data_IF_044263942128
#
_entry.id   IF_044263942128
#
_cell.length_a   1.000
_cell.length_b   1.000
_cell.length_c   1.000
_cell.angle_alpha   90.00
_cell.angle_beta   90.00
_cell.angle_gamma   90.00
#
_symmetry.space_group_name_H-M   'P 1'
#
loop_
_entity.id
_entity.type
_entity.pdbx_description
1 polymer ?
#
# COMPACT_ATOMS: atom_id res chain seq x y z
N UNK A 1 46.35 -48.44 -19.69
CA UNK A 1 47.48 -48.70 -19.28
C UNK A 1 48.25 -47.81 -20.81
N UNK A 2 49.06 -46.88 -20.62
CA UNK A 2 49.41 -46.18 -19.43
C UNK A 2 48.86 -44.59 -19.23
N UNK A 3 49.07 -43.72 -18.63
CA UNK A 3 50.12 -43.43 -17.31
C UNK A 3 49.66 -42.15 -16.45
N UNK A 4 50.28 -41.94 -15.01
CA UNK A 4 49.77 -41.55 -14.25
C UNK A 4 50.92 -40.32 -14.73
N UNK A 5 50.70 -39.01 -14.91
CA UNK A 5 51.41 -37.91 -14.06
C UNK A 5 50.89 -36.90 -13.18
N UNK A 6 51.96 -37.48 -12.37
CA UNK A 6 51.85 -35.96 -10.74
C UNK A 6 52.50 -34.86 -11.43
N UNK A 7 52.32 -33.77 -11.02
CA UNK A 7 52.65 -32.44 -11.36
C UNK A 7 52.44 -31.85 -9.74
N UNK A 8 53.24 -31.97 -8.90
CA UNK A 8 53.92 -30.92 -7.56
C UNK A 8 54.63 -29.76 -8.33
N UNK A 9 53.77 -28.74 -7.94
CA UNK A 9 54.12 -27.30 -8.19
C UNK A 9 54.26 -26.61 -7.22
N UNK A 10 55.53 -26.17 -6.70
CA UNK A 10 56.39 -25.88 -5.42
C UNK A 10 55.35 -24.12 -4.91
N UNK A 11 55.26 -24.08 -3.79
CA UNK A 11 55.13 -22.84 -3.11
C UNK A 11 56.26 -22.05 -3.11
N UNK A 12 56.86 -21.16 -3.80
CA UNK A 12 58.21 -20.31 -3.27
C UNK A 12 57.80 -19.03 -3.84
N UNK A 13 57.74 -17.80 -3.19
CA UNK A 13 58.42 -16.33 -3.19
C UNK A 13 57.40 -15.95 -4.74
N UNK A 14 56.22 -14.84 -3.33
CA UNK A 14 56.30 -13.51 -4.37
C UNK A 14 56.79 -12.74 -3.17
N UNK A 15 57.82 -11.87 -3.19
CA UNK A 15 58.46 -10.85 -2.23
C UNK A 15 57.55 -9.19 -2.60
N UNK A 16 56.92 -9.30 -1.89
CA UNK A 16 56.36 -7.89 -1.51
C UNK A 16 57.94 -7.05 -1.32
N UNK A 17 57.80 -6.42 -2.48
CA UNK A 17 58.65 -5.11 -2.11
C UNK A 17 57.92 -3.90 -1.50
N UNK A 18 58.33 -3.78 -0.25
CA UNK A 18 58.11 -2.72 1.01
C UNK A 18 58.47 -1.16 0.43
N UNK A 19 57.56 -0.22 0.23
CA UNK A 19 58.13 1.20 -0.05
C UNK A 19 57.58 2.11 1.09
N UNK A 20 58.23 2.45 1.69
CA UNK A 20 58.01 3.15 3.27
C UNK A 20 56.87 4.16 3.40
N UNK A 21 56.02 3.57 4.51
CA UNK A 21 55.18 4.96 5.16
C UNK A 21 55.89 4.77 6.32
N UNK A 22 55.80 6.36 6.83
CA UNK A 22 56.54 6.98 7.70
C UNK A 22 55.65 6.43 8.99
N UNK A 23 56.52 5.88 9.89
CA UNK A 23 56.28 5.32 11.37
C UNK A 23 55.72 6.76 11.85
N UNK A 24 55.35 7.12 12.20
CA UNK A 24 54.19 8.52 12.72
C UNK A 24 52.98 7.84 12.58
N UNK A 25 51.95 6.92 11.40
CA UNK A 25 50.91 6.61 11.37
C UNK A 25 50.77 5.29 11.57
N UNK A 26 51.47 4.66 12.24
CA UNK A 26 51.32 3.03 12.71
C UNK A 26 50.58 3.12 13.97
N UNK A 27 50.89 4.00 14.60
CA UNK A 27 50.68 4.33 16.47
C UNK A 27 49.12 4.82 16.55
N UNK A 28 48.12 4.82 15.42
CA UNK A 28 47.24 5.59 15.87
C UNK A 28 45.96 4.40 15.11
N UNK A 29 46.42 3.61 15.04
CA UNK A 29 45.29 2.48 14.72
C UNK A 29 45.05 1.01 15.77
N UNK A 30 45.37 0.89 16.67
CA UNK A 30 45.92 -0.21 16.75
C UNK A 30 45.64 0.22 18.86
N UNK A 31 44.41 0.58 19.02
CA UNK A 31 43.93 0.55 20.62
C UNK A 31 42.64 1.26 20.93
N UNK A 32 41.80 0.88 20.67
CA UNK A 32 40.07 1.47 21.39
C UNK A 32 40.45 1.30 22.97
N UNK A 33 41.20 1.87 23.54
CA UNK A 33 40.88 1.67 25.21
C UNK A 33 39.69 2.13 25.84
N UNK A 34 38.96 0.63 26.22
CA UNK A 34 37.91 0.36 26.89
C UNK A 34 38.04 1.02 27.80
N UNK A 35 38.97 2.22 28.60
CA UNK A 35 38.53 2.46 29.74
C UNK A 35 37.34 3.72 30.03
N UNK A 36 36.51 3.73 30.67
CA UNK A 36 35.83 5.16 30.68
C UNK A 36 36.63 5.88 31.36
N UNK A 37 36.70 7.22 31.17
CA UNK A 37 37.63 8.21 32.21
C UNK A 37 36.58 8.53 33.23
N UNK A 38 37.00 8.37 34.05
CA UNK A 38 36.01 8.38 35.36
C UNK A 38 35.30 9.99 35.78
N UNK A 39 35.84 11.25 35.12
CA UNK A 39 35.40 12.40 34.77
C UNK A 39 34.15 13.23 34.05
N UNK A 40 33.76 11.80 33.33
CA UNK A 40 32.62 12.16 32.26
C UNK A 40 31.49 12.37 33.04
N UNK A 41 31.29 11.59 34.17
CA UNK A 41 29.96 11.56 34.54
C UNK A 41 29.65 12.42 35.42
N UNK A 42 28.42 13.34 35.09
CA UNK A 42 28.04 14.23 35.92
C UNK A 42 28.61 15.45 35.72
N UNK A 43 28.31 16.44 35.05
CA UNK A 43 28.25 17.87 34.90
C UNK A 43 26.84 18.20 35.87
N UNK A 44 27.13 18.62 37.03
CA UNK A 44 25.87 19.20 37.78
C UNK A 44 25.01 20.27 37.07
N UNK A 45 25.80 21.16 36.08
CA UNK A 45 25.39 22.10 35.51
C UNK A 45 24.39 22.23 34.39
N UNK A 46 24.21 20.93 33.91
CA UNK A 46 22.98 20.79 33.07
C UNK A 46 21.52 19.75 33.78
N UNK A 47 20.63 20.53 34.08
CA UNK A 47 19.53 19.70 34.16
C UNK A 47 19.10 18.64 33.14
N UNK A 48 19.53 17.67 32.98
CA UNK A 48 19.02 16.42 32.53
C UNK A 48 17.21 16.60 32.68
N UNK A 49 16.70 17.92 31.66
CA UNK A 49 15.36 17.17 31.85
C UNK A 49 14.86 16.18 31.00
N UNK A 50 14.68 15.22 32.85
CA UNK A 50 13.99 14.41 32.90
C UNK A 50 12.48 14.92 31.87
N UNK A 51 12.33 13.64 30.83
CA UNK A 51 10.78 14.05 30.52
C UNK A 51 9.83 13.67 31.28
N UNK A 52 8.80 14.80 32.41
CA UNK A 52 8.03 14.22 32.98
C UNK A 52 6.98 13.29 32.71
N UNK A 53 7.30 12.32 32.94
CA UNK A 53 6.64 10.61 32.74
C UNK A 53 5.13 11.23 33.49
N UNK A 54 3.90 12.23 33.07
CA UNK A 54 2.77 12.21 33.48
C UNK A 54 2.79 10.27 32.77
N UNK A 55 2.64 9.46 34.02
CA UNK A 55 2.26 8.28 33.71
C UNK A 55 0.74 7.71 33.77
N UNK A 56 0.24 8.30 32.24
CA UNK A 56 -0.70 8.01 31.85
C UNK A 56 -0.83 8.24 30.00
N UNK A 57 -0.49 7.33 29.15
CA UNK A 57 -0.94 7.06 28.17
C UNK A 57 0.23 7.29 27.69
N UNK A 58 0.95 5.85 26.75
CA UNK A 58 1.22 6.01 25.58
C UNK A 58 1.26 7.92 24.83
N UNK A 59 1.91 8.70 24.95
CA UNK A 59 2.04 9.79 23.97
C UNK A 59 2.54 9.61 22.60
N UNK A 60 1.33 9.68 21.66
CA UNK A 60 1.44 9.56 20.64
C UNK A 60 2.17 10.57 19.71
N UNK A 61 2.37 11.81 20.44
CA UNK A 61 3.20 13.10 20.27
C UNK A 61 4.05 13.46 21.24
N UNK A 62 5.57 13.26 20.79
CA UNK A 62 6.34 14.10 21.78
C UNK A 62 6.44 15.47 22.02
N UNK A 63 5.72 16.09 21.61
CA UNK A 63 5.19 17.58 21.99
C UNK A 63 4.42 17.73 21.38
N UNK A 64 3.78 19.20 22.38
CA UNK A 64 2.15 19.90 22.00
C UNK A 64 2.61 20.52 20.67
N UNK A 65 3.31 20.89 20.20
CA UNK A 65 3.58 21.57 19.04
C UNK A 65 3.27 20.65 17.87
N UNK A 66 3.94 19.65 17.84
CA UNK A 66 3.78 18.33 17.02
C UNK A 66 1.87 17.68 16.99
N UNK A 67 0.93 17.79 18.18
CA UNK A 67 -0.13 17.82 18.10
C UNK A 67 -0.56 18.79 17.59
N UNK A 68 -0.43 19.97 17.86
CA UNK A 68 -1.38 20.74 16.95
C UNK A 68 -1.32 21.35 15.68
N UNK A 69 0.24 20.76 14.92
CA UNK A 69 0.64 20.70 13.43
C UNK A 69 -0.43 19.72 12.92
N UNK A 70 -0.40 17.91 13.92
CA UNK A 70 -1.36 17.74 12.97
C UNK A 70 -2.78 17.85 13.00
N UNK A 71 -2.94 18.41 14.05
CA UNK A 71 -4.75 18.91 13.84
C UNK A 71 -4.73 19.79 12.59
N UNK A 72 -4.05 20.53 13.08
CA UNK A 72 -3.72 22.17 11.72
C UNK A 72 -3.91 20.77 10.31
N UNK A 73 -3.39 19.85 10.40
CA UNK A 73 -3.02 19.23 8.77
C UNK A 73 -4.00 18.16 8.64
N UNK A 74 -5.20 17.61 9.78
CA UNK A 74 -6.36 17.22 9.66
C UNK A 74 -7.46 18.17 9.15
N UNK A 75 -7.39 19.59 9.86
CA UNK A 75 -8.32 20.20 9.02
C UNK A 75 -8.31 20.86 8.22
N UNK A 76 -7.00 21.03 7.44
CA UNK A 76 -6.68 21.78 5.79
C UNK A 76 -6.86 20.59 5.10
N UNK A 77 -6.32 18.82 5.61
CA UNK A 77 -7.28 18.00 4.52
C UNK A 77 -8.75 17.90 4.27
N UNK A 78 -9.61 18.12 5.78
CA UNK A 78 -10.41 17.48 5.49
C UNK A 78 -11.35 19.16 4.85
N UNK A 79 -11.07 20.16 4.93
CA UNK A 79 -11.48 21.43 4.46
C UNK A 79 -11.04 21.04 2.56
N UNK A 80 -10.20 20.55 2.01
CA UNK A 80 -9.63 20.36 1.09
C UNK A 80 -10.68 19.14 0.36
N UNK A 81 -10.61 18.03 1.21
CA UNK A 81 -11.47 17.29 1.01
C UNK A 81 -13.10 17.51 0.81
N UNK A 82 -13.46 18.40 1.64
CA UNK A 82 -14.82 18.67 1.77
C UNK A 82 -15.00 19.13 0.22
N UNK A 83 -13.81 20.31 -0.13
CA UNK A 83 -14.09 20.95 -1.13
C UNK A 83 -13.77 20.28 -2.88
N UNK A 84 -13.25 19.45 -2.20
CA UNK A 84 -13.31 18.63 -3.80
C UNK A 84 -14.75 18.00 -3.99
N UNK A 85 -15.20 17.62 -2.67
CA UNK A 85 -16.83 16.97 -2.56
C UNK A 85 -17.86 17.57 -2.84
N UNK A 86 -17.66 19.06 -2.85
CA UNK A 86 -18.90 20.05 -3.24
C UNK A 86 -18.41 20.48 -4.61
N UNK A 87 -17.29 20.30 -5.16
CA UNK A 87 -16.87 20.60 -6.14
C UNK A 87 -17.61 19.56 -7.53
N UNK A 88 -17.70 17.93 -6.64
CA UNK A 88 -17.77 17.06 -7.49
C UNK A 88 -19.52 17.39 -7.97
N UNK A 89 -19.78 17.57 -6.10
CA UNK A 89 -21.42 17.70 -6.12
C UNK A 89 -21.71 18.65 -7.48
N UNK A 90 -21.80 20.14 -7.24
CA UNK A 90 -22.09 21.71 -7.64
C UNK A 90 -21.92 21.89 -8.41
N UNK A 91 -20.60 21.63 -9.14
CA UNK A 91 -19.84 22.51 -10.12
C UNK A 91 -20.66 21.87 -11.73
N UNK A 92 -20.97 22.70 -12.05
CA UNK A 92 -21.16 22.28 -14.13
C UNK A 92 -22.63 21.71 -14.05
N UNK A 93 -23.49 21.57 -12.99
CA UNK A 93 -24.75 20.89 -13.03
C UNK A 93 -25.82 22.02 -14.42
N UNK A 94 -25.85 21.56 -15.58
CA UNK A 94 -26.21 21.52 -16.42
C UNK A 94 -27.85 22.22 -16.01
N UNK A 95 -28.50 21.45 -15.38
CA UNK A 95 -30.06 21.58 -15.24
C UNK A 95 -30.01 22.68 -14.05
N UNK A 96 -31.72 23.38 -14.21
CA UNK A 96 -31.82 24.45 -13.30
C UNK A 96 -32.07 23.96 -12.14
N UNK A 97 -31.45 24.53 -10.58
CA UNK A 97 -31.45 23.94 -9.43
C UNK A 97 -33.20 23.78 -9.05
N UNK A 98 -33.61 22.34 -8.39
CA UNK A 98 -34.90 22.25 -8.33
C UNK A 98 -35.39 21.38 -9.20
N UNK A 99 -35.39 21.10 -10.55
CA UNK A 99 -35.81 20.11 -11.57
C UNK A 99 -35.36 18.78 -11.44
N UNK A 100 -36.28 17.84 -11.73
CA UNK A 100 -36.06 16.25 -10.99
C UNK A 100 -34.58 15.79 -11.75
N UNK A 101 -34.18 16.90 -12.58
CA UNK A 101 -32.90 16.65 -13.83
C UNK A 101 -31.65 16.62 -13.16
N UNK A 102 -31.78 17.88 -12.48
CA UNK A 102 -30.68 18.63 -11.27
C UNK A 102 -30.37 17.23 -10.23
N UNK A 103 -31.52 16.98 -9.71
CA UNK A 103 -31.93 15.70 -9.02
C UNK A 103 -31.30 14.66 -9.04
N UNK A 104 -31.63 14.06 -10.40
CA UNK A 104 -30.97 12.93 -10.87
C UNK A 104 -29.52 12.66 -11.04
N UNK A 105 -28.73 14.15 -11.72
CA UNK A 105 -27.16 14.42 -12.18
C UNK A 105 -26.68 14.47 -10.46
N UNK A 106 -27.18 15.12 -9.51
CA UNK A 106 -26.86 15.09 -8.12
C UNK A 106 -26.25 13.83 -7.51
N UNK A 107 -27.82 13.12 -7.27
CA UNK A 107 -27.75 11.44 -7.04
C UNK A 107 -26.45 10.97 -7.81
N UNK A 108 -26.38 10.50 -9.07
CA UNK A 108 -25.23 10.28 -9.69
C UNK A 108 -23.84 10.29 -9.10
N UNK A 109 -23.02 11.98 -9.13
CA UNK A 109 -22.68 12.33 -8.26
C UNK A 109 -22.35 12.03 -6.89
N UNK A 110 -23.45 11.83 -6.11
CA UNK A 110 -23.16 11.25 -4.44
C UNK A 110 -22.86 9.91 -4.65
N UNK A 111 -23.43 8.86 -6.01
CA UNK A 111 -22.76 8.01 -5.94
C UNK A 111 -21.12 7.66 -5.92
N UNK A 112 -20.57 8.51 -6.86
CA UNK A 112 -19.46 8.75 -7.22
C UNK A 112 -18.54 8.67 -6.30
N UNK A 113 -18.74 9.79 -5.36
CA UNK A 113 -18.30 10.31 -4.52
C UNK A 113 -18.38 9.11 -3.27
N UNK A 114 -19.22 8.18 -2.87
CA UNK A 114 -19.83 6.65 -1.98
C UNK A 114 -18.31 6.05 -2.69
N UNK A 115 -18.53 5.93 -4.06
CA UNK A 115 -17.63 4.56 -4.25
C UNK A 115 -15.67 5.70 -3.76
N UNK A 116 -15.53 6.44 -4.18
CA UNK A 116 -14.47 7.22 -4.19
C UNK A 116 -14.03 7.41 -2.74
N UNK A 117 -14.89 7.55 -1.63
CA UNK A 117 -15.08 7.45 -0.16
C UNK A 117 -14.33 5.63 0.19
N UNK A 118 -15.11 4.56 -0.71
CA UNK A 118 -14.92 3.13 -0.12
C UNK A 118 -13.45 3.19 -0.67
N UNK A 119 -13.43 3.14 -1.91
CA UNK A 119 -12.19 2.70 -2.23
C UNK A 119 -10.79 3.44 -1.85
N UNK A 120 -10.97 4.96 -1.40
CA UNK A 120 -9.79 5.35 -0.64
C UNK A 120 -9.41 4.71 0.78
N UNK A 121 -10.86 4.56 1.70
CA UNK A 121 -10.80 3.57 2.26
C UNK A 121 -10.16 2.41 2.48
N UNK A 122 -10.88 1.70 1.59
CA UNK A 122 -9.74 0.35 1.69
C UNK A 122 -8.62 0.48 0.91
N UNK A 123 -8.11 0.94 -0.23
CA UNK A 123 -6.51 1.38 -0.55
C UNK A 123 -5.63 1.74 0.95
N UNK A 124 -5.97 2.45 1.18
CA UNK A 124 -5.57 3.84 2.55
C UNK A 124 -4.93 2.80 3.72
N UNK A 125 -6.06 2.15 3.82
CA UNK A 125 -5.89 1.38 4.97
C UNK A 125 -5.10 -0.02 4.92
N UNK A 126 -6.07 -0.76 3.56
CA UNK A 126 -5.25 -1.87 3.59
C UNK A 126 -3.24 -2.11 3.20
N UNK A 127 -3.18 -0.58 2.53
CA UNK A 127 -1.36 -0.56 2.23
C UNK A 127 -0.72 0.29 3.55
N UNK A 128 -1.20 1.18 4.67
CA UNK A 128 -0.60 1.46 5.55
C UNK A 128 -0.25 -0.03 6.83
N UNK A 129 -1.24 -0.82 6.57
CA UNK A 129 -1.36 -2.07 7.23
C UNK A 129 -0.27 -2.89 6.77
N UNK A 130 -0.06 -2.87 5.26
CA UNK A 130 0.82 -4.26 4.48
C UNK A 130 2.04 -3.22 4.80
N UNK A 131 2.20 -2.08 4.61
CA UNK A 131 3.78 -1.62 5.10
C UNK A 131 4.25 -1.81 6.32
N UNK A 132 3.27 -1.93 7.27
CA UNK A 132 3.45 -1.94 8.93
C UNK A 132 4.00 -3.93 8.80
N UNK A 133 2.97 -4.78 8.47
CA UNK A 133 3.53 -6.03 8.60
C UNK A 133 4.38 -6.53 7.64
N UNK A 134 4.63 -5.74 6.59
CA UNK A 134 5.74 -5.94 5.55
C UNK A 134 7.16 -5.02 6.24
N UNK A 135 7.20 -4.48 7.10
CA UNK A 135 7.98 -4.01 7.62
C UNK A 135 8.78 -2.94 6.13
N UNK A 136 8.13 -2.58 5.07
CA UNK A 136 8.55 -2.04 3.91
C UNK A 136 7.68 -0.95 3.23
N UNK A 137 8.12 0.38 3.16
CA UNK A 137 7.16 1.59 3.13
C UNK A 137 7.05 1.95 1.54
N UNK A 138 7.92 0.65 0.52
CA UNK A 138 7.67 1.10 -0.77
C UNK A 138 6.56 0.19 -1.29
N UNK A 139 6.36 -1.17 -0.77
CA UNK A 139 5.65 -2.12 -1.15
C UNK A 139 4.36 -2.11 -0.80
N UNK A 140 3.63 -2.21 -1.86
CA UNK A 140 1.97 -2.02 -1.59
C UNK A 140 1.50 -3.69 -2.11
N UNK A 141 0.01 -3.66 -1.48
CA UNK A 141 -0.42 -5.20 -1.73
C UNK A 141 -0.71 -5.47 -3.18
N UNK A 142 -1.21 -4.26 -4.15
CA UNK A 142 -1.27 -4.51 -5.62
C UNK A 142 -0.04 -5.36 -6.32
N UNK A 143 1.25 -4.36 -5.63
CA UNK A 143 2.76 -5.36 -6.75
C UNK A 143 2.81 -6.95 -6.44
N UNK A 144 2.05 -7.17 -5.28
CA UNK A 144 1.95 -8.53 -4.67
C UNK A 144 0.85 -9.29 -5.75
N UNK A 145 0.31 -9.20 -7.02
CA UNK A 145 -0.55 -9.93 -7.66
C UNK A 145 -2.25 -9.48 -7.39
N UNK A 146 -2.25 -8.73 -6.61
CA UNK A 146 -3.61 -8.95 -6.38
C UNK A 146 -4.91 -8.12 -7.80
N UNK A 147 -3.50 -6.90 -8.35
CA UNK A 147 -4.37 -6.61 -9.55
C UNK A 147 -4.10 -7.78 -10.68
N UNK A 148 -2.81 -8.19 -10.63
CA UNK A 148 -3.00 -9.52 -11.97
C UNK A 148 -4.07 -10.55 -11.49
N UNK A 149 -4.18 -11.44 -10.03
CA UNK A 149 -5.67 -11.59 -9.95
C UNK A 149 -6.49 -11.67 -11.04
N UNK A 150 -7.05 -10.23 -10.44
CA UNK A 150 -8.14 -9.53 -11.00
C UNK A 150 -7.85 -9.63 -12.41
N UNK A 151 -7.27 -9.23 -13.30
CA UNK A 151 -7.56 -9.31 -14.61
C UNK A 151 -7.40 -10.82 -15.08
N UNK A 152 -6.67 -11.65 -14.05
CA UNK A 152 -6.44 -12.97 -14.85
C UNK A 152 -8.25 -13.60 -15.04
N UNK A 153 -9.02 -13.41 -13.77
CA UNK A 153 -10.71 -13.39 -13.22
C UNK A 153 -11.23 -12.99 -14.85
N UNK A 154 -11.23 -11.72 -14.93
CA UNK A 154 -11.80 -11.19 -15.72
C UNK A 154 -11.58 -11.74 -17.54
N UNK A 155 -10.61 -11.50 -17.70
CA UNK A 155 -9.82 -12.25 -18.83
C UNK A 155 -10.55 -13.67 -19.13
N UNK A 156 -10.07 -14.36 -18.16
CA UNK A 156 -10.97 -15.95 -18.09
C UNK A 156 -12.24 -15.73 -18.08
N UNK A 157 -12.92 -15.00 -17.58
CA UNK A 157 -14.66 -15.39 -17.74
C UNK A 157 -14.64 -14.79 -19.51
N UNK A 158 -14.28 -13.79 -19.79
CA UNK A 158 -14.28 -13.50 -21.26
C UNK A 158 -13.92 -14.23 -22.32
N UNK A 159 -13.11 -15.24 -22.00
CA UNK A 159 -12.40 -15.68 -22.72
C UNK A 159 -12.99 -17.29 -23.09
N UNK A 160 -13.71 -17.99 -21.80
CA UNK A 160 -14.16 -19.11 -22.04
C UNK A 160 -16.06 -18.80 -21.78
N UNK A 161 -16.47 -18.11 -21.85
CA UNK A 161 -18.16 -17.40 -21.87
C UNK A 161 -17.88 -16.38 -22.46
N UNK A 162 -17.04 -15.62 -23.51
CA UNK A 162 -17.31 -14.31 -24.12
C UNK A 162 -18.43 -13.49 -23.51
N UNK A 163 -18.44 -12.31 -24.18
CA UNK A 163 -19.32 -10.90 -23.56
C UNK A 163 -20.37 -11.61 -22.87
N UNK A 164 -20.83 -12.15 -23.92
CA UNK A 164 -22.57 -12.90 -22.64
C UNK A 164 -22.24 -13.27 -21.57
N UNK A 165 -21.20 -14.46 -21.11
CA UNK A 165 -20.87 -14.71 -19.90
C UNK A 165 -20.43 -13.42 -18.92
N UNK A 166 -19.71 -12.24 -19.35
CA UNK A 166 -19.63 -11.13 -18.63
C UNK A 166 -21.11 -10.43 -18.39
N UNK A 167 -22.45 -10.73 -19.15
CA UNK A 167 -23.48 -10.02 -18.94
C UNK A 167 -24.39 -11.23 -17.81
N UNK A 168 -24.43 -12.44 -18.28
CA UNK A 168 -25.12 -13.46 -17.50
C UNK A 168 -24.39 -13.60 -16.02
N UNK A 169 -23.71 -13.04 -15.92
CA UNK A 169 -22.61 -13.22 -14.24
C UNK A 169 -22.87 -11.41 -13.86
N UNK A 170 -24.11 -10.87 -13.58
CA UNK A 170 -24.12 -9.17 -13.00
C UNK A 170 -24.47 -9.23 -11.93
N UNK A 171 -24.51 -7.92 -10.82
CA UNK A 171 -24.84 -7.44 -9.79
C UNK A 171 -24.59 -7.83 -8.38
N UNK A 172 -24.68 -8.43 -7.61
CA UNK A 172 -24.15 -8.80 -5.78
C UNK A 172 -23.04 -9.63 -5.79
N UNK A 173 -24.17 -11.10 -7.02
CA UNK A 173 -23.25 -12.18 -7.00
C UNK A 173 -22.25 -12.16 -7.53
N UNK A 174 -21.97 -11.38 -8.44
CA UNK A 174 -20.62 -11.49 -9.18
C UNK A 174 -19.26 -10.70 -8.51
N UNK A 175 -20.12 -9.74 -7.62
CA UNK A 175 -18.91 -8.96 -6.83
C UNK A 175 -18.29 -9.75 -5.74
N UNK A 176 -19.86 -10.98 -5.10
CA UNK A 176 -19.35 -11.77 -4.03
C UNK A 176 -18.34 -12.77 -4.36
N UNK A 177 -18.62 -13.29 -6.13
CA UNK A 177 -17.65 -14.13 -6.16
C UNK A 177 -16.01 -13.54 -6.55
N UNK A 178 -16.36 -12.40 -6.84
CA UNK A 178 -14.60 -11.73 -7.47
C UNK A 178 -13.95 -11.64 -5.96
N UNK A 179 -14.77 -11.42 -4.57
CA UNK A 179 -14.20 -11.16 -3.83
C UNK A 179 -13.44 -12.20 -3.12
N UNK A 180 -14.66 -13.14 -2.46
CA UNK A 180 -14.24 -14.33 -2.45
C UNK A 180 -13.05 -15.45 -3.24
N UNK A 181 -12.71 -15.25 -4.55
CA UNK A 181 -11.93 -16.17 -4.95
C UNK A 181 -10.41 -15.11 -4.96
N UNK A 182 -10.66 -13.69 -4.60
CA UNK A 182 -9.48 -13.05 -4.75
C UNK A 182 -9.01 -13.09 -3.30
N UNK A 183 -9.37 -13.10 -2.13
CA UNK A 183 -9.25 -13.39 -0.46
C UNK A 183 -8.85 -14.69 -0.58
N UNK A 184 -9.45 -15.42 -1.15
CA UNK A 184 -8.99 -17.29 -0.91
C UNK A 184 -7.97 -17.63 -1.62
N UNK A 185 -7.73 -16.53 -2.80
CA UNK A 185 -6.06 -16.97 -3.15
C UNK A 185 -5.38 -16.41 -2.55
N UNK A 186 -5.54 -15.27 -1.96
CA UNK A 186 -4.58 -14.38 -1.29
C UNK A 186 -4.15 -14.98 -0.17
N UNK A 187 -5.57 -16.03 0.62
CA UNK A 187 -5.31 -16.70 2.23
C UNK A 187 -4.43 -18.02 1.47
N UNK A 188 -4.99 -18.55 0.62
CA UNK A 188 -4.02 -20.01 0.42
C UNK A 188 -2.37 -19.65 0.02
N UNK A 189 -2.40 -18.20 -0.87
CA UNK A 189 -0.62 -18.07 -0.68
C UNK A 189 -0.51 -17.43 0.69
N UNK A 190 -0.67 -16.64 1.31
CA UNK A 190 -0.09 -16.70 2.77
C UNK A 190 -0.08 -17.53 3.75
N UNK A 191 -1.22 -18.18 3.61
CA UNK A 191 -1.38 -19.66 4.19
C UNK A 191 -0.16 -20.50 4.08
N UNK A 192 -0.09 -20.68 2.43
CA UNK A 192 1.45 -21.64 2.32
C UNK A 192 2.45 -20.88 2.87
N UNK A 193 2.80 -19.79 2.17
CA UNK A 193 4.34 -19.02 2.52
C UNK A 193 4.64 -18.85 3.71
N UNK A 194 3.38 -18.33 4.75
CA UNK A 194 4.08 -18.14 5.97
C UNK A 194 3.71 -19.57 7.09
N UNK A 195 3.52 -20.82 6.72
CA UNK A 195 3.31 -22.04 6.99
C UNK A 195 4.63 -22.72 7.40
N UNK A 196 5.22 -22.54 6.16
CA UNK A 196 6.89 -23.07 6.06
C UNK A 196 7.84 -23.30 7.41
N UNK A 197 8.82 -23.51 7.27
CA UNK A 197 10.29 -23.88 8.20
C UNK A 197 10.78 -22.64 7.82
N UNK A 198 10.68 -21.91 6.57
CA UNK A 198 11.67 -20.86 6.20
C UNK A 198 10.30 -19.40 5.68
N UNK A 199 9.63 -19.23 7.05
CA UNK A 199 8.24 -17.94 7.13
C UNK A 199 9.00 -17.32 6.93
N UNK A 200 9.36 -16.30 5.82
CA UNK A 200 9.91 -15.18 5.70
C UNK A 200 8.93 -14.25 4.84
N UNK A 201 8.70 -13.04 5.10
CA UNK A 201 7.83 -11.85 4.83
C UNK A 201 8.63 -11.75 3.43
N UNK A 202 9.44 -11.23 3.41
CA UNK A 202 10.51 -10.81 1.94
C UNK A 202 10.46 -12.02 0.96
N UNK A 203 10.73 -13.43 1.17
CA UNK A 203 10.19 -14.80 0.08
C UNK A 203 8.77 -14.37 -0.47
N UNK A 204 7.36 -14.13 0.95
CA UNK A 204 6.43 -13.84 0.46
C UNK A 204 6.40 -12.88 -0.11
N UNK A 205 6.82 -11.68 -0.65
CA UNK A 205 6.52 -10.52 -1.26
C UNK A 205 7.32 -10.98 -2.33
N UNK A 206 8.45 -11.45 -2.32
CA UNK A 206 9.04 -12.84 -4.01
C UNK A 206 8.23 -13.20 -5.03
N UNK A 207 7.79 -14.05 -4.55
CA UNK A 207 6.57 -15.29 -4.70
C UNK A 207 5.35 -14.44 -4.69
N UNK A 208 4.90 -13.39 -4.60
CA UNK A 208 3.71 -12.64 -4.85
C UNK A 208 4.15 -12.11 -6.03
N UNK A 209 4.94 -11.39 -5.93
CA UNK A 209 5.92 -10.83 -7.33
C UNK A 209 5.63 -11.64 -8.58
N UNK A 210 6.19 -12.69 -8.39
CA UNK A 210 6.66 -13.65 -9.63
C UNK A 210 5.32 -14.22 -10.03
N UNK A 211 4.42 -14.63 -9.22
CA UNK A 211 2.92 -15.50 -9.30
C UNK A 211 2.19 -14.09 -10.11
N UNK A 212 1.74 -13.03 -9.81
CA UNK A 212 1.07 -11.67 -10.26
C UNK A 212 2.36 -11.55 -11.47
N UNK A 213 3.39 -11.95 -11.68
CA UNK A 213 3.44 -11.64 -13.23
C UNK A 213 3.42 -12.98 -14.38
N UNK A 214 3.37 -14.12 -13.57
CA UNK A 214 2.82 -15.66 -14.42
C UNK A 214 1.34 -14.51 -14.58
N UNK A 215 0.30 -14.71 -13.81
CA UNK A 215 -0.45 -14.42 -13.81
C UNK A 215 -1.12 -12.99 -15.50
N UNK A 216 -0.53 -12.07 -15.06
CA UNK A 216 -0.14 -10.83 -15.90
C UNK A 216 0.22 -11.56 -17.38
N UNK A 217 1.40 -12.51 -17.27
CA UNK A 217 1.48 -13.25 -19.24
C UNK A 217 0.44 -14.27 -19.55
N UNK A 218 -0.40 -14.67 -18.36
CA UNK A 218 -1.01 -16.28 -19.18
C UNK A 218 -2.44 -14.88 -19.30
N UNK A 219 -2.80 -13.70 -18.91
CA UNK A 219 -4.32 -12.67 -19.21
C UNK A 219 -3.29 -12.25 -20.35
N UNK A 220 -1.79 -12.19 -20.60
CA UNK A 220 -1.93 -10.80 -21.88
C UNK A 220 -2.09 -12.25 -22.88
N UNK A 221 -1.79 -13.36 -23.10
CA UNK A 221 -1.63 -14.47 -23.61
C UNK A 221 -3.31 -14.58 -24.15
N UNK A 222 -3.72 -14.80 -23.06
CA UNK A 222 -5.53 -15.23 -23.61
C UNK A 222 -6.19 -13.98 -24.65
N UNK A 223 -5.49 -12.49 -23.76
CA UNK A 223 -6.35 -11.05 -24.02
C UNK A 223 -6.00 -11.40 -26.13
N UNK A 224 -4.92 -11.82 -26.79
CA UNK A 224 -4.31 -11.88 -27.82
C UNK A 224 -4.91 -12.98 -28.80
N UNK A 225 -5.65 -13.48 -27.89
CA UNK A 225 -6.84 -14.32 -28.70
C UNK A 225 -8.33 -13.96 -29.00
N UNK A 226 -8.90 -12.88 -27.98
CA UNK A 226 -9.77 -12.67 -28.11
C UNK A 226 -10.48 -11.64 -29.24
N UNK A 227 -11.66 -11.99 -29.72
CA UNK A 227 -12.35 -10.98 -30.77
C UNK A 227 -11.96 -9.20 -30.59
N UNK A 228 -12.11 -8.58 -31.46
CA UNK A 228 -11.84 -6.91 -31.20
C UNK A 228 -12.91 -6.74 -30.27
N UNK A 229 -14.07 -6.88 -30.25
CA UNK A 229 -14.76 -6.86 -29.70
C UNK A 229 -15.26 -6.84 -27.88
N UNK A 230 -14.94 -8.43 -27.73
CA UNK A 230 -14.41 -8.76 -26.59
C UNK A 230 -13.42 -8.28 -25.92
N UNK A 231 -12.16 -7.67 -26.56
CA UNK A 231 -10.85 -7.09 -26.40
C UNK A 231 -11.62 -6.03 -25.50
N UNK A 232 -12.65 -4.75 -26.50
CA UNK A 232 -12.78 -3.59 -26.11
C UNK A 232 -13.38 -3.44 -24.93
N UNK A 233 -14.19 -4.63 -24.50
CA UNK A 233 -15.58 -4.78 -23.47
C UNK A 233 -14.49 -5.28 -22.16
N UNK A 234 -13.37 -6.26 -22.69
CA UNK A 234 -12.55 -6.09 -21.45
C UNK A 234 -11.93 -4.96 -21.00
N UNK A 235 -11.59 -4.35 -21.69
CA UNK A 235 -9.70 -3.36 -21.35
C UNK A 235 -11.02 -2.10 -20.96
N UNK A 236 -12.10 -1.92 -21.12
CA UNK A 236 -13.04 -1.06 -20.66
C UNK A 236 -13.36 -1.17 -19.31
N UNK A 237 -13.21 -2.71 -18.86
CA UNK A 237 -13.59 -3.22 -17.32
C UNK A 237 -11.92 -3.28 -16.52
N UNK A 238 -10.63 -3.50 -17.09
CA UNK A 238 -9.14 -3.66 -16.60
C UNK A 238 -9.25 -1.86 -16.50
N UNK A 239 -9.49 -0.69 -16.84
CA UNK A 239 -9.00 0.42 -16.52
C UNK A 239 -10.05 0.84 -15.28
N UNK A 240 -9.20 0.65 -13.82
CA UNK A 240 -9.90 1.32 -12.85
C UNK A 240 -10.55 3.02 -13.15
N UNK A 241 -11.85 3.29 -13.14
CA UNK A 241 -12.60 4.05 -13.31
C UNK A 241 -13.84 3.95 -12.19
N UNK A 242 -14.01 4.87 -11.23
CA UNK A 242 -15.37 5.86 -10.61
C UNK A 242 -16.54 5.41 -11.01
N UNK A 243 -16.67 5.90 -12.72
CA UNK A 243 -17.74 5.66 -13.53
C UNK A 243 -18.14 4.20 -13.85
N UNK A 244 -17.65 3.40 -13.50
CA UNK A 244 -17.97 1.68 -13.89
C UNK A 244 -18.14 1.20 -12.90
N UNK A 245 -18.36 1.61 -11.58
CA UNK A 245 -18.83 1.21 -10.04
C UNK A 245 -20.46 0.78 -10.28
N UNK A 246 -20.93 -0.27 -9.76
CA UNK A 246 -22.00 -0.46 -10.17
C UNK A 246 -22.77 -0.32 -8.41
N UNK A 247 -23.99 0.18 -8.27
CA UNK A 247 -24.15 0.43 -6.93
C UNK A 247 -24.87 -0.67 -6.66
N UNK A 248 -25.11 -1.64 -7.59
CA UNK A 248 -26.04 -2.96 -7.05
C UNK A 248 -24.65 -4.11 -5.85
N UNK A 249 -23.33 -3.91 -6.33
CA UNK A 249 -22.65 -3.94 -5.08
C UNK A 249 -22.38 -2.90 -3.88
N UNK A 250 -23.12 -2.48 -3.39
CA UNK A 250 -22.55 -1.43 -2.47
C UNK A 250 -23.40 -2.33 -1.08
N UNK A 251 -24.83 -2.98 -1.35
CA UNK A 251 -24.99 -4.13 0.23
C UNK A 251 -23.98 -5.06 0.32
N UNK A 252 -22.67 -5.28 -0.17
CA UNK A 252 -22.03 -5.99 0.30
C UNK A 252 -20.47 -5.39 0.19
N UNK A 253 -20.16 -4.60 -0.97
CA UNK A 253 -19.07 -3.42 -0.65
C UNK A 253 -19.01 -2.78 0.85
N UNK A 254 -19.67 -2.43 1.54
CA UNK A 254 -19.92 -1.21 2.24
C UNK A 254 -19.96 -1.91 3.29
N UNK A 255 -20.53 -2.91 4.00
CA UNK A 255 -20.52 -3.56 5.14
C UNK A 255 -18.86 -4.45 5.20
N UNK A 256 -18.56 -4.93 3.96
CA UNK A 256 -17.27 -5.40 3.94
C UNK A 256 -16.01 -4.80 3.96
N UNK A 257 -16.05 -3.31 3.47
CA UNK A 257 -15.34 -2.19 3.95
C UNK A 257 -15.51 -2.04 5.16
N UNK A 258 -16.22 -1.54 5.59
CA UNK A 258 -16.98 -1.42 7.49
C UNK A 258 -16.23 -2.37 8.42
N UNK A 259 -16.63 -3.30 8.13
CA UNK A 259 -16.19 -4.37 8.82
C UNK A 259 -14.54 -4.44 8.97
N UNK A 260 -13.63 -5.02 7.93
CA UNK A 260 -12.22 -4.57 7.34
C UNK A 260 -11.71 -4.00 7.84
N UNK A 261 -12.09 -2.20 7.53
CA UNK A 261 -11.52 -0.93 8.16
C UNK A 261 -11.42 -0.80 9.31
N UNK A 262 -12.49 -1.24 10.11
CA UNK A 262 -13.20 -1.01 11.70
C UNK A 262 -12.25 -2.08 12.30
N UNK A 263 -12.26 -3.34 11.78
CA UNK A 263 -11.48 -4.13 12.61
C UNK A 263 -9.63 -4.07 12.59
N UNK A 264 -9.10 -3.38 10.92
CA UNK A 264 -8.01 -2.66 11.27
C UNK A 264 -7.29 -1.48 12.20
N UNK A 265 -8.55 -0.67 11.99
CA UNK A 265 -8.60 0.42 13.02
C UNK A 265 -9.01 0.34 14.50
N UNK A 266 -9.56 -1.06 14.88
CA UNK A 266 -9.55 -1.38 16.26
C UNK A 266 -8.05 -2.25 16.96
N UNK A 267 -7.09 -2.35 15.99
CA UNK A 267 -6.08 -3.80 15.92
C UNK A 267 -5.16 -2.59 15.62
N UNK A 268 -4.77 -1.20 15.75
CA UNK A 268 -4.14 0.10 15.62
C UNK A 268 -2.66 -0.22 16.56
N UNK A 269 -3.16 -0.67 17.42
CA UNK A 269 -2.36 -0.30 19.00
C UNK A 269 -1.29 -2.11 18.55
N UNK A 270 -1.70 -3.07 18.31
CA UNK A 270 -1.30 -3.96 18.07
C UNK A 270 -0.72 -4.22 17.02
N UNK A 271 -0.64 -3.05 15.45
CA UNK A 271 -0.32 -2.90 14.69
C UNK A 271 1.14 -1.87 14.94
N UNK A 272 0.96 -1.28 16.00
CA UNK A 272 1.85 -0.47 16.47
C UNK A 272 3.15 -1.14 16.88
N UNK A 273 2.69 -2.24 17.86
CA UNK A 273 3.60 -3.40 18.27
C UNK A 273 4.30 -4.05 17.33
N UNK A 274 3.34 -4.70 16.11
CA UNK A 274 4.23 -5.13 14.91
C UNK A 274 5.21 -4.84 14.00
N UNK A 275 4.58 -3.07 13.73
CA UNK A 275 6.06 -2.34 13.46
C UNK A 275 7.30 -2.79 13.91
N UNK A 276 7.41 -2.90 15.20
CA UNK A 276 9.04 -3.28 15.81
C UNK A 276 9.74 -3.98 15.37
N UNK A 277 8.99 -5.27 14.71
CA UNK A 277 9.39 -6.36 13.98
C UNK A 277 9.19 -7.70 14.83
N UNK A 278 9.93 -8.92 14.34
CA UNK A 278 9.47 -10.17 15.40
C UNK A 278 9.58 -10.11 16.58
N UNK A 279 10.78 -10.00 17.05
CA UNK A 279 11.45 -10.44 18.27
C UNK A 279 10.78 -9.56 19.08
N UNK A 280 10.98 -8.43 19.26
CA UNK A 280 9.87 -7.31 20.04
C UNK A 280 8.31 -7.76 19.99
N UNK A 281 7.64 -7.72 19.34
CA UNK A 281 6.66 -8.60 19.49
C UNK A 281 6.37 -9.92 20.17
N UNK A 282 6.87 -10.76 20.29
CA UNK A 282 7.36 -11.80 20.72
C UNK A 282 7.74 -11.70 22.34
N UNK A 283 8.10 -10.54 22.87
CA UNK A 283 9.26 -10.47 23.67
C UNK A 283 7.75 -9.42 24.92
N UNK A 284 6.92 -8.97 23.94
CA UNK A 284 5.66 -8.31 23.86
C UNK A 284 4.17 -8.90 24.05
N UNK A 285 4.43 -10.31 24.32
CA UNK A 285 3.55 -11.23 24.20
C UNK A 285 2.67 -11.82 23.17
N UNK A 286 2.82 -10.92 22.10
CA UNK A 286 2.27 -11.13 20.87
C UNK A 286 2.74 -11.97 19.89
N UNK A 287 1.73 -13.15 19.65
CA UNK A 287 2.34 -14.32 18.31
C UNK A 287 2.49 -13.28 16.95
N UNK A 288 3.53 -12.95 16.61
CA UNK A 288 3.89 -12.04 15.57
C UNK A 288 3.45 -12.70 14.22
N UNK A 289 3.33 -13.87 13.93
CA UNK A 289 3.19 -14.93 12.96
C UNK A 289 1.43 -14.68 12.63
N UNK A 290 0.75 -14.79 13.80
CA UNK A 290 -0.95 -14.62 13.94
C UNK A 290 -1.27 -12.95 13.66
N UNK A 291 -0.56 -11.99 14.31
CA UNK A 291 -0.94 -10.83 14.09
C UNK A 291 -0.81 -10.57 13.00
N UNK A 292 0.24 -11.09 11.85
CA UNK A 292 1.11 -10.38 10.27
C UNK A 292 -0.71 -11.20 9.60
N UNK A 293 -0.97 -12.84 9.96
CA UNK A 293 -1.74 -13.32 9.25
C UNK A 293 -3.09 -12.67 9.03
N UNK A 294 -3.43 -12.12 10.43
CA UNK A 294 -5.12 -11.49 10.28
C UNK A 294 -5.27 -10.18 9.81
N UNK A 295 -3.64 -9.68 9.97
CA UNK A 295 -3.78 -8.00 9.55
C UNK A 295 -4.01 -8.69 7.80
N UNK A 296 -3.39 -9.17 6.99
CA UNK A 296 -3.09 -9.62 5.55
C UNK A 296 -4.71 -10.34 5.26
N UNK A 297 -5.20 -11.07 6.38
CA UNK A 297 -6.62 -11.41 6.06
C UNK A 297 -7.47 -10.21 5.69
N UNK A 298 -7.87 -8.96 6.61
CA UNK A 298 -8.62 -7.87 6.38
C UNK A 298 -8.06 -6.99 5.07
N UNK A 299 -6.51 -6.86 4.89
CA UNK A 299 -5.56 -6.63 4.08
C UNK A 299 -6.62 -6.59 2.39
N UNK A 300 -6.34 -8.48 2.23
CA UNK A 300 -7.31 -8.65 1.25
C UNK A 300 -8.12 -8.65 1.11
N UNK A 301 -9.48 -8.73 2.18
CA UNK A 301 -10.64 -8.18 1.77
C UNK A 301 -10.98 -6.95 1.17
N UNK A 302 -10.34 -5.85 1.77
CA UNK A 302 -9.97 -4.10 1.40
C UNK A 302 -9.70 -4.13 -0.25
N UNK A 303 -8.70 -4.69 -0.66
CA UNK A 303 -8.14 -4.99 -1.88
C UNK A 303 -9.04 -5.57 -2.59
N UNK A 304 -9.61 -6.76 -2.61
CA UNK A 304 -10.35 -7.06 -2.98
C UNK A 304 -11.94 -6.40 -3.43
N UNK A 305 -12.14 -6.00 -2.59
CA UNK A 305 -13.66 -4.94 -2.50
C UNK A 305 -13.07 -3.65 -3.14
N UNK A 306 -11.92 -3.18 -2.81
CA UNK A 306 -11.35 -1.85 -4.20
C UNK A 306 -11.26 -2.17 -5.27
N UNK A 307 -10.88 -3.17 -5.34
CA UNK A 307 -10.10 -3.77 -7.36
C UNK A 307 -11.67 -4.08 -8.03
N UNK A 308 -12.29 -4.68 -7.10
CA UNK A 308 -13.50 -5.67 -7.48
C UNK A 308 -14.89 -4.34 -8.22
N UNK A 309 -14.62 -3.49 -7.52
CA UNK A 309 -15.89 -2.20 -7.47
C UNK A 309 -15.44 -1.42 -8.70
N UNK A 310 -13.39 -1.10 -9.07
CA UNK A 310 -13.70 0.15 -9.98
C UNK A 310 -12.07 -0.60 -10.95
N UNK A 311 -12.28 -1.82 -10.91
CA UNK A 311 -10.94 -2.21 -10.68
C UNK A 311 -9.55 -1.51 -10.30
N UNK A 312 -8.35 -2.28 -11.10
CA UNK A 312 -6.91 -1.88 -10.35
C UNK A 312 -6.69 -0.20 -10.44
N UNK A 313 -6.11 -0.28 -9.49
CA UNK A 313 -5.59 1.44 -8.69
C UNK A 313 -4.22 1.13 -8.20
N UNK A 314 -2.84 0.63 -8.85
CA UNK A 314 -1.74 -0.09 -8.62
C UNK A 314 -1.15 1.35 -6.96
N UNK A 315 -0.96 2.67 -7.51
CA UNK A 315 -0.52 3.47 -7.19
C UNK A 315 -0.89 4.62 -6.29
N UNK A 316 -2.80 4.13 -5.85
CA UNK A 316 -3.16 5.11 -5.52
C UNK A 316 -2.60 4.89 -3.81
N UNK A 317 -2.74 3.51 -3.64
CA UNK A 317 -2.38 3.32 -2.19
C UNK A 317 -0.98 3.47 -1.30
N UNK A 318 -0.03 3.81 -2.43
CA UNK A 318 1.22 4.04 -2.04
C UNK A 318 1.07 5.35 -1.85
N UNK A 319 0.56 6.74 -2.66
CA UNK A 319 0.73 7.91 -2.88
C UNK A 319 0.10 7.90 -1.25
N UNK A 320 -1.13 7.51 -1.49
CA UNK A 320 -1.72 8.22 0.32
C UNK A 320 -1.08 7.68 1.18
N UNK A 321 -0.36 5.77 1.10
CA UNK A 321 0.61 5.84 2.14
C UNK A 321 1.58 6.45 2.43
N UNK A 322 2.18 6.60 1.49
CA UNK A 322 3.50 7.14 1.42
C UNK A 322 3.47 8.93 2.20
N UNK A 323 2.77 9.39 1.58
CA UNK A 323 1.84 10.48 1.93
C UNK A 323 1.35 11.51 3.68
N UNK A 324 1.01 10.26 3.97
CA UNK A 324 0.54 9.99 5.34
C UNK A 324 1.28 9.82 6.49
N UNK A 325 2.74 8.88 6.01
CA UNK A 325 3.70 9.07 6.48
C UNK A 325 4.75 10.64 7.26
N UNK A 326 4.38 10.98 5.88
CA UNK A 326 5.24 12.39 6.37
C UNK A 326 4.72 13.21 6.51
N UNK A 327 3.49 13.11 6.28
CA UNK A 327 2.36 14.52 7.07
C UNK A 327 1.82 14.28 8.56
N UNK A 328 1.84 13.01 8.64
CA UNK A 328 1.13 12.65 10.10
C UNK A 328 1.90 13.06 11.67
N UNK A 329 3.38 12.60 11.01
CA UNK A 329 3.73 13.45 12.54
C UNK A 329 4.41 12.34 13.33
N UNK A 330 4.01 10.99 13.09
CA UNK A 330 3.71 10.36 14.39
C UNK A 330 3.79 8.73 13.43
N UNK A 331 3.86 7.71 14.64
CA UNK A 331 4.00 6.21 13.76
C UNK A 331 3.12 5.50 14.08
N UNK A 332 1.84 5.81 15.27
CA UNK A 332 0.77 5.75 15.81
C UNK A 332 -0.14 5.28 14.67
N UNK A 333 -0.52 4.40 14.44
CA UNK A 333 -1.79 3.84 13.29
C UNK A 333 -3.47 4.67 13.58
N UNK A 334 -3.62 4.67 14.58
CA UNK A 334 -4.79 5.73 15.02
C UNK A 334 -4.64 6.67 14.48
N UNK A 335 -3.74 7.80 14.08
CA UNK A 335 -3.25 9.09 13.94
C UNK A 335 -3.12 9.18 12.59
N UNK A 336 -2.55 7.79 11.76
CA UNK A 336 -1.58 7.55 10.79
C UNK A 336 -3.17 7.11 9.77
N UNK A 337 -4.28 6.27 9.97
CA UNK A 337 -4.79 5.94 9.34
C UNK A 337 -5.92 7.36 8.80
N UNK A 338 -6.45 8.01 9.53
CA UNK A 338 -7.28 9.35 9.16
C UNK A 338 -6.55 10.00 7.85
N UNK A 339 -5.06 10.13 8.38
CA UNK A 339 -4.66 11.09 7.44
C UNK A 339 -4.14 10.69 6.28
N UNK A 340 -4.30 9.35 5.99
CA UNK A 340 -4.21 8.35 4.95
C UNK A 340 -5.63 8.26 3.89
N UNK A 341 -6.72 8.31 4.64
CA UNK A 341 -7.68 8.16 4.32
C UNK A 341 -8.38 9.80 3.58
N UNK A 342 -8.20 10.51 4.31
CA UNK A 342 -8.16 11.67 3.97
C UNK A 342 -7.33 12.58 2.86
N UNK A 343 -6.33 12.51 2.77
CA UNK A 343 -4.73 12.38 1.67
C UNK A 343 -5.45 11.73 0.91
N UNK A 344 -6.06 10.13 0.69
CA UNK A 344 -6.53 9.41 -0.91
C UNK A 344 -7.76 10.29 -0.75
N UNK A 345 -8.88 10.77 -0.40
CA UNK A 345 -10.05 11.70 -1.06
C UNK A 345 -9.12 12.72 -1.34
N UNK A 346 -8.41 13.27 -0.83
CA UNK A 346 -8.26 14.63 -1.76
C UNK A 346 -7.46 14.19 -3.42
N UNK A 347 -6.57 13.06 -3.23
CA UNK A 347 -6.04 12.25 -4.70
C UNK A 347 -7.26 12.15 -5.62
N UNK A 348 -7.62 11.34 -4.78
CA UNK A 348 -9.15 10.82 -5.89
C UNK A 348 -9.77 11.32 -6.24
N UNK A 349 -10.40 12.37 -5.26
CA UNK A 349 -11.26 12.72 -5.93
C UNK A 349 -10.80 14.44 -6.40
N UNK A 350 -10.01 14.26 -6.16
CA UNK A 350 -9.32 15.75 -6.65
C UNK A 350 -8.86 15.46 -8.43
N UNK A 351 -8.33 14.29 -8.72
CA UNK A 351 -7.82 13.38 -9.94
C UNK A 351 -9.65 12.97 -11.21
N UNK A 352 -10.62 12.64 -9.91
CA UNK A 352 -12.11 12.45 -10.36
C UNK A 352 -12.11 13.99 -11.14
N UNK A 353 -12.41 14.87 -9.79
CA UNK A 353 -13.15 16.52 -10.31
C UNK A 353 -12.15 17.15 -11.39
N UNK A 354 -11.06 17.07 -11.91
CA UNK A 354 -9.72 17.03 -13.06
C UNK A 354 -10.18 17.01 -14.33
N UNK A 355 -10.41 15.46 -14.19
CA UNK A 355 -10.37 14.34 -15.36
C UNK A 355 -12.12 15.25 -16.05
N UNK A 356 -12.80 15.19 -14.96
CA UNK A 356 -14.18 15.21 -15.25
C UNK A 356 -15.04 16.35 -15.40
N UNK A 357 -14.46 17.46 -15.11
CA UNK A 357 -14.71 18.90 -15.28
C UNK A 357 -13.85 19.88 -15.50
N UNK A 358 -12.36 19.35 -16.10
CA UNK A 358 -11.72 20.26 -17.07
C UNK A 358 -11.38 19.49 -18.16
N UNK A 359 -11.08 18.57 -18.02
CA UNK A 359 -10.54 17.72 -19.48
C UNK A 359 -11.98 16.74 -19.88
N UNK A 360 -13.85 17.26 -19.62
CA UNK A 360 -14.25 16.29 -19.92
C UNK A 360 -14.66 15.17 -20.52
N UNK A 361 -13.54 14.15 -19.89
CA UNK A 361 -13.59 12.86 -20.45
C UNK A 361 -13.54 12.01 -19.07
N UNK A 362 -14.51 10.94 -20.12
CA UNK A 362 -14.87 10.42 -19.10
C UNK A 362 -14.06 8.88 -18.80
N UNK A 363 -12.72 8.84 -18.34
CA UNK A 363 -11.57 8.39 -18.76
C UNK A 363 -11.22 7.78 -17.40
N UNK A 364 -10.27 6.77 -17.64
CA UNK A 364 -10.05 5.90 -16.25
C UNK A 364 -9.36 6.96 -15.26
N UNK A 365 -9.65 7.27 -14.47
CA UNK A 365 -8.91 8.24 -12.86
C UNK A 365 -7.23 7.25 -12.84
N UNK A 366 -7.37 6.21 -13.01
CA UNK A 366 -6.64 5.21 -13.01
C UNK A 366 -5.36 5.46 -13.52
N UNK A 367 -5.23 5.82 -14.49
CA UNK A 367 -4.18 6.09 -16.16
C UNK A 367 -3.48 7.87 -15.08
N UNK A 368 -4.28 8.84 -14.40
CA UNK A 368 -3.71 9.67 -13.88
C UNK A 368 -3.01 9.89 -13.08
N UNK A 369 -3.78 8.59 -11.97
CA UNK A 369 -3.30 8.25 -10.68
C UNK A 369 -1.81 7.51 -11.23
N UNK A 370 -1.94 6.60 -11.85
CA UNK A 370 -0.80 6.17 -12.00
C UNK A 370 0.91 6.59 -12.77
N UNK A 371 -0.08 7.34 -13.69
CA UNK A 371 1.04 8.40 -13.78
C UNK A 371 2.17 9.26 -13.43
N UNK A 372 1.32 9.74 -12.34
CA UNK A 372 1.35 10.57 -11.24
C UNK A 372 2.27 9.66 -10.02
N UNK A 373 1.76 8.50 -9.94
CA UNK A 373 2.41 7.49 -8.73
C UNK A 373 3.31 6.77 -8.92
N UNK A 374 3.15 6.66 -10.05
CA UNK A 374 4.53 6.18 -11.03
C UNK A 374 5.65 6.85 -10.93
N UNK A 375 6.01 8.32 -11.23
CA UNK A 375 7.23 9.32 -11.22
C UNK A 375 6.76 9.62 -9.84
N UNK A 376 6.07 9.70 -8.68
CA UNK A 376 6.12 9.56 -7.04
C UNK A 376 7.28 8.82 -6.75
N UNK A 377 6.87 7.55 -6.57
CA UNK A 377 7.53 5.91 -6.83
C UNK A 377 9.01 6.21 -6.89
N UNK A 378 8.88 6.61 -8.17
CA UNK A 378 10.54 6.66 -8.73
C UNK A 378 11.56 7.87 -8.03
N UNK A 379 10.76 8.90 -7.88
CA UNK A 379 11.76 9.74 -7.40
C UNK A 379 11.62 9.50 -5.83
N UNK A 380 10.60 8.49 -5.22
CA UNK A 380 10.68 7.91 -3.68
C UNK A 380 12.43 7.18 -4.11
N UNK A 381 12.16 6.25 -4.60
CA UNK A 381 13.49 5.29 -4.83
C UNK A 381 14.89 5.97 -5.47
N UNK A 382 14.77 6.51 -5.94
CA UNK A 382 16.10 7.15 -6.87
C UNK A 382 16.54 8.57 -5.54
N UNK A 383 15.74 8.85 -4.40
CA UNK A 383 16.27 9.48 -3.20
C UNK A 383 16.76 8.60 -2.18
N UNK A 384 16.04 7.42 -2.27
CA UNK A 384 17.00 6.76 -0.89
C UNK A 384 17.66 5.60 -1.37
N UNK A 385 18.00 5.41 -3.08
CA UNK A 385 19.26 4.57 -3.35
C UNK A 385 20.44 5.73 -2.86
N UNK A 386 20.23 7.13 -2.73
CA UNK A 386 21.63 7.94 -2.38
C UNK A 386 22.20 7.93 -0.93
N UNK A 387 21.77 7.01 -0.23
CA UNK A 387 21.88 7.06 1.24
C UNK A 387 22.87 5.19 1.27
#
# INVERSE_FOLDING_TARGET
MPDQETIHGDVSTFGAKERGLPRSLARKVLTPSLTPHPDTLLDPSHPLETPIHDGRGTVAFISRTKRRRYWILVGVLSALALISAAGILAWGNPMEFGTAGFWRIAERRAIALLVILIVVVCQAMATVSFQTVTNNRIITPSIMGFESLYVALQTSVIYFMGAAGLIAIEGPTKFALMVVLMVGFSLALYGWLLSGKFANLQVMLLVGIVLGGGLGSISTFMQRLLTPSDFDILSAKLFGSVSNADPSYFPLAIPLCIAAAGALFIRSRRLNVVALGRDVTGNLGLDHRREVMITLFFVSILMAVSTALIGPMTFLGFLTATLAYQFAGTHDHRYVFPVAVLTGFVILGGAYFVLKNIFYAEGAVSIVIEAVGGIAFLAVILRKGRL
#
